data_IF_948269013782
#
_entry.id   IF_948269013782
#
_cell.length_a   1.000
_cell.length_b   1.000
_cell.length_c   1.000
_cell.angle_alpha   90.00
_cell.angle_beta   90.00
_cell.angle_gamma   90.00
#
_symmetry.space_group_name_H-M   'P 1'
#
loop_
_entity.id
_entity.type
_entity.pdbx_description
1 polymer ?
#
# COMPACT_ATOMS: atom_id res chain seq x y z
N UNK A 1 -1.55 -9.81 3.05
CA UNK A 1 -1.27 -10.69 5.10
C UNK A 1 -0.22 -10.22 5.15
N UNK A 2 0.43 -9.83 6.14
CA UNK A 2 1.83 -9.46 6.71
C UNK A 2 1.75 -10.84 7.36
N UNK A 3 2.89 -11.80 7.12
CA UNK A 3 3.71 -13.10 7.46
C UNK A 3 3.40 -12.97 8.57
N UNK A 4 3.66 -12.00 9.85
CA UNK A 4 3.56 -12.20 11.56
C UNK A 4 2.09 -12.77 11.68
N UNK A 5 1.06 -11.75 10.92
CA UNK A 5 -0.43 -11.53 11.30
C UNK A 5 -0.99 -13.15 10.78
N UNK A 6 -0.37 -13.37 9.56
CA UNK A 6 -0.85 -15.41 9.21
C UNK A 6 -0.64 -16.30 10.60
N UNK A 7 0.85 -15.77 10.57
CA UNK A 7 1.62 -16.79 11.51
C UNK A 7 0.53 -16.69 12.96
N UNK A 8 0.36 -15.67 13.57
CA UNK A 8 0.01 -15.31 14.91
C UNK A 8 -1.53 -16.12 14.73
N UNK A 9 -2.35 -15.98 14.12
CA UNK A 9 -3.82 -16.14 13.89
C UNK A 9 -3.46 -17.79 13.61
N UNK A 10 -3.03 -18.06 12.40
CA UNK A 10 -2.20 -19.60 12.43
C UNK A 10 -2.05 -20.23 13.80
N UNK A 11 -1.24 -20.08 14.47
CA UNK A 11 -0.71 -20.56 15.65
C UNK A 11 -1.53 -20.67 16.78
N UNK A 12 -2.59 -19.35 16.83
CA UNK A 12 -3.56 -19.18 17.85
C UNK A 12 -4.97 -20.47 17.96
N UNK A 13 -4.86 -21.10 16.50
CA UNK A 13 -5.86 -21.67 16.35
C UNK A 13 -5.25 -23.17 16.35
N UNK A 14 -4.34 -23.13 16.13
CA UNK A 14 -3.24 -24.71 15.56
C UNK A 14 -3.13 -25.09 17.15
N UNK A 15 -2.39 -24.60 18.11
CA UNK A 15 -1.76 -25.00 19.24
C UNK A 15 -3.26 -25.71 20.33
N UNK A 16 -4.41 -24.68 20.26
CA UNK A 16 -4.95 -25.63 21.43
C UNK A 16 -5.66 -26.38 20.60
N UNK A 17 -6.33 -26.59 19.57
CA UNK A 17 -6.23 -27.82 18.29
C UNK A 17 -5.60 -28.86 18.99
N UNK A 18 -4.17 -29.11 18.83
CA UNK A 18 -3.20 -29.75 18.97
C UNK A 18 -3.37 -30.48 19.93
N UNK A 19 -3.52 -29.18 21.41
CA UNK A 19 -3.94 -30.22 23.31
C UNK A 19 -4.77 -31.31 22.54
N UNK A 20 -5.81 -30.63 21.95
CA UNK A 20 -7.66 -31.59 22.16
C UNK A 20 -7.25 -32.44 21.62
N UNK A 21 -6.47 -32.59 20.30
CA UNK A 21 -6.28 -34.04 19.13
C UNK A 21 -5.53 -35.00 20.17
N UNK A 22 -4.06 -34.56 20.29
CA UNK A 22 -3.27 -35.54 21.44
C UNK A 22 -3.92 -35.87 22.56
N UNK A 23 -4.79 -35.09 23.10
CA UNK A 23 -5.29 -35.48 24.44
C UNK A 23 -6.64 -37.24 24.05
N UNK A 24 -7.29 -36.41 23.13
CA UNK A 24 -8.18 -37.43 22.14
C UNK A 24 -7.78 -39.01 22.00
N UNK A 25 -6.50 -38.50 21.19
CA UNK A 25 -5.44 -40.01 20.83
C UNK A 25 -5.31 -40.24 21.77
N UNK A 26 -4.09 -39.95 22.77
CA UNK A 26 -3.52 -40.30 24.13
C UNK A 26 -4.98 -41.72 24.65
N UNK A 27 -5.58 -40.53 24.88
CA UNK A 27 -6.91 -41.51 26.62
C UNK A 27 -8.14 -42.03 25.58
N UNK A 28 -8.41 -41.91 24.16
CA UNK A 28 -9.47 -42.41 23.57
C UNK A 28 -9.19 -43.29 22.63
N UNK A 29 -7.91 -43.75 22.47
CA UNK A 29 -7.42 -44.36 21.26
C UNK A 29 -6.47 -44.98 21.94
N UNK A 30 -5.87 -45.02 23.27
CA UNK A 30 -4.63 -45.61 23.88
C UNK A 30 -3.48 -45.74 22.41
N UNK A 31 -3.10 -44.53 21.76
CA UNK A 31 -2.15 -44.21 21.17
C UNK A 31 -0.74 -44.08 22.06
N UNK A 32 0.75 -44.23 21.46
CA UNK A 32 1.82 -44.16 22.87
C UNK A 32 2.06 -42.75 22.08
N UNK A 33 2.52 -42.37 23.39
CA UNK A 33 3.01 -40.84 23.26
C UNK A 33 3.41 -40.15 21.90
N UNK A 34 4.78 -40.53 21.11
CA UNK A 34 5.17 -40.52 20.66
C UNK A 34 3.87 -40.26 19.05
N UNK A 35 3.11 -41.21 18.49
CA UNK A 35 1.98 -41.54 17.76
C UNK A 35 1.08 -40.59 17.84
N UNK A 36 0.67 -40.45 19.37
CA UNK A 36 -0.45 -39.30 19.30
C UNK A 36 -0.05 -38.04 19.25
N UNK A 37 1.51 -37.71 19.54
CA UNK A 37 2.30 -36.27 19.58
C UNK A 37 2.56 -36.35 17.71
N UNK A 38 2.70 -37.18 16.70
CA UNK A 38 2.32 -36.89 15.53
C UNK A 38 1.09 -36.85 14.57
N UNK A 39 0.41 -37.33 15.38
CA UNK A 39 -1.12 -36.87 15.25
C UNK A 39 -1.55 -35.80 15.47
N UNK A 40 -1.15 -35.24 16.69
CA UNK A 40 -1.81 -33.82 16.77
C UNK A 40 -0.58 -32.90 15.72
N UNK A 41 0.80 -33.44 15.56
CA UNK A 41 1.31 -32.22 15.02
C UNK A 41 1.16 -32.49 13.32
N UNK A 42 0.27 -33.25 13.17
CA UNK A 42 -0.53 -33.15 11.59
C UNK A 42 -1.44 -32.36 11.57
N UNK A 43 -2.65 -33.07 12.89
CA UNK A 43 -3.69 -31.81 12.77
C UNK A 43 -3.44 -30.56 12.43
N UNK A 44 -2.15 -29.92 13.75
CA UNK A 44 -1.53 -28.38 13.85
C UNK A 44 -1.27 -27.67 12.21
N UNK A 45 -0.67 -28.90 11.94
CA UNK A 45 -0.52 -28.23 10.29
C UNK A 45 -1.29 -28.16 9.20
N UNK A 46 -2.26 -28.88 9.25
CA UNK A 46 -3.46 -28.88 8.57
C UNK A 46 -4.23 -27.77 9.05
N UNK A 47 -4.56 -27.36 10.44
CA UNK A 47 -5.73 -26.39 10.46
C UNK A 47 -4.55 -25.04 10.03
N UNK A 48 -3.28 -24.62 9.80
CA UNK A 48 -2.44 -23.74 10.41
C UNK A 48 -2.69 -23.71 8.21
N UNK A 49 -2.01 -24.43 7.44
CA UNK A 49 -2.51 -24.74 6.02
C UNK A 49 -3.93 -23.87 5.39
N UNK A 50 -4.67 -24.37 6.56
CA UNK A 50 -5.91 -24.24 6.07
C UNK A 50 -6.38 -22.41 6.21
N UNK A 51 -6.04 -22.08 7.83
CA UNK A 51 -6.36 -20.85 8.04
C UNK A 51 -5.39 -20.05 7.02
N UNK A 52 -4.38 -20.39 6.67
CA UNK A 52 -3.64 -19.68 5.59
C UNK A 52 -4.35 -19.54 4.64
N UNK A 53 -4.72 -20.82 3.80
CA UNK A 53 -5.32 -20.53 2.84
C UNK A 53 -6.76 -20.00 2.37
N UNK A 54 -7.60 -19.65 3.76
CA UNK A 54 -9.04 -19.18 4.14
C UNK A 54 -8.60 -17.76 4.08
N UNK A 55 -7.52 -17.40 4.72
CA UNK A 55 -6.84 -15.61 4.92
C UNK A 55 -6.66 -15.01 3.63
N UNK A 56 -5.65 -15.67 2.31
CA UNK A 56 -5.60 -15.56 1.55
C UNK A 56 -6.72 -15.13 0.53
N UNK A 57 -7.67 -16.17 0.69
CA UNK A 57 -8.71 -16.10 -0.54
C UNK A 57 -9.78 -14.81 0.06
N UNK A 58 -10.31 -15.00 1.51
CA UNK A 58 -10.88 -14.06 1.72
C UNK A 58 -9.95 -12.48 1.61
N UNK A 59 -8.82 -12.29 1.80
CA UNK A 59 -8.21 -10.95 1.27
C UNK A 59 -8.28 -10.81 -0.51
N UNK A 60 -8.14 -11.68 -1.19
CA UNK A 60 -8.41 -12.00 -2.56
C UNK A 60 -9.93 -11.08 -2.85
N UNK A 61 -10.77 -11.96 -1.97
CA UNK A 61 -12.30 -11.53 -2.57
C UNK A 61 -12.19 -10.18 -1.54
N UNK A 62 -12.09 -9.80 -0.60
CA UNK A 62 -12.66 -8.22 0.03
C UNK A 62 -11.74 -7.10 -0.91
N UNK A 63 -10.58 -7.80 -1.74
CA UNK A 63 -9.95 -6.84 -2.59
C UNK A 63 -10.92 -7.11 -4.34
N UNK A 64 -11.50 -7.77 -4.16
CA UNK A 64 -12.34 -7.89 -6.03
C UNK A 64 -10.88 -8.82 -6.21
N UNK A 65 -9.90 -9.09 -5.91
CA UNK A 65 -8.94 -9.23 -7.18
C UNK A 65 -8.74 -10.77 -7.45
N UNK A 66 -8.65 -11.42 -8.35
CA UNK A 66 -8.14 -12.86 -8.87
C UNK A 66 -6.36 -12.95 -8.56
N UNK A 67 -6.09 -14.78 -8.19
CA UNK A 67 -4.90 -15.01 -7.85
C UNK A 67 -3.97 -14.13 -9.10
N UNK A 68 -4.08 -14.17 -10.30
CA UNK A 68 -3.18 -13.72 -11.42
C UNK A 68 -3.17 -12.10 -11.02
N UNK A 69 -4.09 -11.65 -11.13
CA UNK A 69 -4.08 -10.05 -10.88
C UNK A 69 -3.27 -9.30 -9.94
N UNK A 70 -3.39 -10.33 -8.27
CA UNK A 70 -2.61 -10.01 -7.38
C UNK A 70 -1.41 -10.45 -7.27
N UNK A 71 -0.80 -11.78 -8.15
CA UNK A 71 0.61 -12.41 -8.45
C UNK A 71 1.15 -10.89 -9.91
N UNK A 72 0.42 -10.56 -10.32
CA UNK A 72 1.22 -9.25 -10.94
C UNK A 72 1.53 -7.96 -10.37
N UNK A 73 0.65 -7.50 -9.72
CA UNK A 73 0.51 -6.11 -8.40
C UNK A 73 1.32 -6.56 -7.90
N UNK A 74 1.78 -7.63 -7.25
CA UNK A 74 2.81 -8.18 -6.13
C UNK A 74 4.22 -7.90 -6.91
N UNK A 75 4.41 -8.60 -8.13
CA UNK A 75 5.65 -8.75 -8.78
C UNK A 75 6.24 -7.15 -9.03
N UNK A 76 5.25 -6.34 -9.83
CA UNK A 76 5.48 -4.96 -10.33
C UNK A 76 5.59 -3.93 -8.78
N UNK A 77 4.41 -4.48 -7.62
CA UNK A 77 5.01 -3.79 -5.94
C UNK A 77 6.34 -3.76 -6.07
N UNK A 78 6.94 -5.23 -5.91
CA UNK A 78 8.43 -5.07 -5.45
C UNK A 78 9.49 -4.71 -6.06
N UNK A 79 9.12 -4.63 -7.81
CA UNK A 79 10.29 -4.19 -8.76
C UNK A 79 10.19 -2.39 -8.68
N UNK A 80 8.82 -1.87 -8.23
CA UNK A 80 8.78 -0.39 -7.84
C UNK A 80 9.09 -0.13 -6.40
N UNK A 81 9.45 -0.72 -5.45
CA UNK A 81 10.11 -0.63 -4.48
C UNK A 81 11.27 -0.71 -4.56
N UNK A 82 12.10 -1.03 -5.47
CA UNK A 82 13.90 -1.18 -5.49
C UNK A 82 14.00 0.35 -6.60
N UNK A 83 12.80 0.66 -7.17
CA UNK A 83 12.98 2.03 -8.38
C UNK A 83 12.95 2.88 -7.21
N UNK A 84 11.94 2.79 -6.02
CA UNK A 84 11.69 4.03 -5.37
C UNK A 84 13.23 4.36 -4.30
N UNK A 85 13.80 3.00 -4.00
CA UNK A 85 14.96 3.21 -3.21
C UNK A 85 15.80 3.80 -3.97
N UNK A 86 16.01 3.68 -4.84
CA UNK A 86 17.02 4.37 -6.42
C UNK A 86 16.87 5.66 -5.97
N UNK A 87 15.70 5.96 -6.62
CA UNK A 87 14.97 7.46 -6.71
C UNK A 87 15.35 8.33 -5.21
N UNK A 88 15.02 7.30 -3.94
CA UNK A 88 15.57 7.99 -2.80
C UNK A 88 16.78 8.32 -2.25
N UNK A 89 17.67 7.36 -2.60
CA UNK A 89 19.10 7.66 -2.99
C UNK A 89 19.72 8.60 -3.55
N UNK A 90 19.67 8.68 -4.75
CA UNK A 90 19.82 9.44 -5.88
C UNK A 90 19.32 11.03 -5.71
N UNK A 91 17.97 10.70 -5.23
CA UNK A 91 17.32 12.03 -4.65
C UNK A 91 18.21 12.72 -3.46
N UNK A 92 18.44 12.33 -2.55
CA UNK A 92 19.11 12.35 -1.12
C UNK A 92 20.22 12.89 -1.23
N UNK A 93 21.51 12.34 -2.47
CA UNK A 93 22.85 12.47 -3.15
C UNK A 93 23.11 13.70 -3.91
N UNK A 94 22.03 14.04 -4.06
CA UNK A 94 22.11 15.86 -4.38
C UNK A 94 21.86 16.95 -3.94
N UNK A 95 23.45 17.82 -4.06
CA UNK A 95 23.87 18.66 -3.09
C UNK A 95 23.20 19.76 -3.54
N UNK A 96 21.83 20.42 -4.15
CA UNK A 96 21.68 21.26 -4.53
C UNK A 96 20.43 21.90 -3.18
N UNK A 97 20.98 22.96 -2.50
CA UNK A 97 19.74 23.02 -1.59
C UNK A 97 18.84 23.88 -1.81
N UNK A 98 18.37 24.75 -2.89
CA UNK A 98 17.34 25.33 -3.63
C UNK A 98 16.17 24.33 -3.77
N UNK A 99 16.68 23.20 -4.08
CA UNK A 99 15.38 22.43 -4.95
C UNK A 99 15.40 21.44 -3.63
N UNK A 100 16.11 21.10 -2.35
CA UNK A 100 15.54 20.17 -1.42
C UNK A 100 14.21 20.26 -0.96
N UNK A 101 13.46 20.94 -0.55
CA UNK A 101 12.14 20.58 -0.56
C UNK A 101 11.16 19.86 -1.23
N UNK A 102 11.39 20.28 -2.71
CA UNK A 102 10.57 19.58 -3.87
C UNK A 102 11.24 18.22 -3.79
N UNK A 103 12.35 17.80 -3.29
CA UNK A 103 13.35 16.57 -3.39
C UNK A 103 12.20 15.80 -2.11
N UNK A 104 12.44 16.55 -1.13
CA UNK A 104 11.95 15.88 -0.01
C UNK A 104 9.97 15.35 -0.10
N UNK A 105 9.40 16.36 -0.40
CA UNK A 105 8.11 16.33 -1.21
C UNK A 105 7.95 15.25 -2.21
N UNK A 106 8.53 15.08 -3.04
CA UNK A 106 8.67 13.49 -4.02
C UNK A 106 9.02 12.57 -3.28
N UNK A 107 9.64 12.74 -2.72
CA UNK A 107 10.04 11.29 -1.22
C UNK A 107 9.08 11.00 -0.85
N UNK A 108 8.21 11.95 -0.22
CA UNK A 108 6.96 11.38 0.36
C UNK A 108 5.99 10.96 -0.04
N UNK A 109 5.60 11.36 -1.64
CA UNK A 109 4.74 10.86 -2.52
C UNK A 109 4.64 9.73 -3.03
N UNK A 110 6.24 9.55 -3.54
CA UNK A 110 6.21 8.29 -4.14
C UNK A 110 6.08 7.13 -3.25
N UNK A 111 6.54 7.74 -1.59
CA UNK A 111 6.70 6.39 -0.45
C UNK A 111 4.92 6.30 -0.36
N UNK A 112 4.46 7.42 -0.20
CA UNK A 112 2.43 7.23 -0.09
C UNK A 112 1.69 7.11 -1.06
N UNK A 113 2.43 6.76 -2.46
CA UNK A 113 1.53 5.93 -3.49
C UNK A 113 1.95 4.19 -3.36
N UNK A 114 3.13 4.09 -3.15
CA UNK A 114 3.83 2.85 -2.70
C UNK A 114 3.00 2.10 -1.56
N UNK A 115 2.59 2.83 -0.44
CA UNK A 115 1.75 2.43 0.35
C UNK A 115 0.51 2.56 1.05
N UNK A 116 0.02 3.04 -0.09
CA UNK A 116 -1.92 2.87 -0.37
C UNK A 116 -2.00 1.60 -1.44
N UNK A 117 -1.05 1.74 -2.38
CA UNK A 117 -1.39 0.44 -3.35
C UNK A 117 -0.42 -0.58 -2.84
N UNK A 118 -0.11 -1.12 -1.59
CA UNK A 118 0.71 -1.96 -1.34
C UNK A 118 -0.78 -2.57 -0.21
N UNK A 119 -1.54 -1.37 0.19
CA UNK A 119 -2.30 -1.52 1.53
C UNK A 119 -3.32 -2.29 0.88
N UNK A 120 -3.92 -1.84 -0.47
CA UNK A 120 -5.29 -1.54 -1.44
C UNK A 120 -4.47 -2.24 -2.61
N UNK A 121 -4.03 -3.31 -2.96
CA UNK A 121 -3.76 -3.71 -4.61
C UNK A 121 -4.53 -3.03 -5.54
N UNK A 122 -5.83 -3.50 -5.32
CA UNK A 122 -6.59 -2.44 -6.51
C UNK A 122 -6.17 -1.29 -6.73
N UNK A 123 -5.84 -0.41 -6.29
CA UNK A 123 -5.29 0.64 -6.83
C UNK A 123 -4.14 1.04 -7.76
N UNK A 124 -3.40 -0.07 -7.43
CA UNK A 124 -2.24 -0.30 -7.99
C UNK A 124 -2.62 0.08 -9.89
N UNK A 125 -3.64 -0.29 -10.63
CA UNK A 125 -4.32 0.18 -11.60
C UNK A 125 -4.33 2.08 -11.74
N UNK A 126 -4.89 2.60 -10.65
CA UNK A 126 -5.19 3.79 -10.93
C UNK A 126 -3.32 4.32 -10.54
N UNK A 127 -2.33 3.71 -10.06
CA UNK A 127 -1.03 4.13 -9.86
C UNK A 127 -0.22 3.79 -11.32
N UNK A 128 -0.73 3.02 -12.19
CA UNK A 128 -0.06 2.63 -13.15
C UNK A 128 1.15 3.27 -14.15
N UNK A 129 0.43 4.71 -14.57
CA UNK A 129 1.45 5.59 -14.90
C UNK A 129 2.57 5.55 -14.43
N UNK A 130 2.56 5.92 -12.78
CA UNK A 130 3.47 6.56 -11.73
C UNK A 130 4.44 4.74 -11.93
N UNK A 131 4.02 3.58 -11.70
CA UNK A 131 4.90 2.85 -11.59
C UNK A 131 5.99 2.60 -13.21
N UNK A 132 4.86 2.63 -13.94
CA UNK A 132 6.09 2.45 -15.64
C UNK A 132 6.02 3.12 -16.95
N UNK A 133 5.94 4.15 -15.83
CA UNK A 133 6.53 6.06 -16.84
C UNK A 133 7.24 6.70 -15.81
N UNK A 134 6.58 7.86 -14.70
CA UNK A 134 7.32 8.70 -14.14
C UNK A 134 8.34 8.38 -13.41
N UNK A 135 7.92 7.44 -12.37
CA UNK A 135 9.06 6.81 -11.54
C UNK A 135 10.06 6.29 -12.37
N UNK A 136 10.53 5.38 -13.20
CA UNK A 136 11.35 4.97 -14.26
C UNK A 136 11.77 6.54 -14.85
N UNK A 137 11.32 7.51 -15.15
CA UNK A 137 12.53 8.68 -16.05
C UNK A 137 12.72 9.19 -14.47
N UNK A 138 12.16 9.51 -13.63
CA UNK A 138 12.46 9.83 -11.81
C UNK A 138 14.09 9.20 -11.96
N UNK A 139 13.62 8.07 -11.72
CA UNK A 139 15.29 7.32 -11.21
C UNK A 139 16.28 7.43 -12.45
N UNK A 140 16.04 7.29 -13.60
CA UNK A 140 16.84 7.62 -14.32
C UNK A 140 17.32 9.03 -14.73
N UNK A 141 16.62 10.06 -14.43
CA UNK A 141 17.19 11.75 -14.07
C UNK A 141 18.18 11.82 -13.21
N UNK A 142 17.56 11.10 -11.85
CA UNK A 142 17.92 11.44 -10.51
C UNK A 142 19.46 11.32 -10.68
N UNK A 143 19.82 9.67 -11.18
CA UNK A 143 21.24 9.04 -11.31
C UNK A 143 21.70 9.89 -12.08
N UNK A 144 21.43 9.65 -13.71
CA UNK A 144 22.42 10.91 -14.17
C UNK A 144 22.55 11.98 -13.90
N UNK A 145 21.44 13.07 -13.38
CA UNK A 145 22.51 14.34 -12.54
C UNK A 145 23.45 13.98 -11.50
N UNK A 146 23.24 13.07 -10.77
CA UNK A 146 23.87 12.77 -9.34
C UNK A 146 25.61 12.35 -10.46
N UNK A 147 25.32 11.62 -10.95
CA UNK A 147 26.78 11.49 -12.11
C UNK A 147 27.41 12.69 -12.62
N UNK A 148 27.01 13.34 -13.62
CA UNK A 148 27.30 14.47 -14.12
C UNK A 148 27.37 15.59 -13.25
N UNK A 149 26.76 16.02 -12.23
CA UNK A 149 27.05 16.30 -10.58
C UNK A 149 28.53 16.13 -10.11
N UNK A 150 28.99 14.96 -9.92
CA UNK A 150 30.21 15.26 -9.54
C UNK A 150 31.15 14.56 -10.17
N UNK A 151 31.21 14.89 -11.98
CA UNK A 151 32.03 15.49 -12.54
C UNK A 151 33.47 15.89 -12.60
N UNK A 152 34.68 16.06 -12.31
CA UNK A 152 35.67 16.48 -11.97
C UNK A 152 35.63 17.88 -13.06
N UNK A 153 35.49 17.56 -14.54
CA UNK A 153 35.64 18.82 -15.29
C UNK A 153 33.95 18.86 -15.85
N UNK A 154 33.37 20.18 -15.47
CA UNK A 154 32.32 20.70 -16.23
C UNK A 154 32.35 21.56 -17.08
N UNK A 155 31.86 21.36 -18.63
CA UNK A 155 31.80 22.41 -19.61
C UNK A 155 30.42 23.21 -19.23
N UNK A 156 30.29 24.02 -20.45
CA UNK A 156 28.68 24.37 -20.36
C UNK A 156 28.05 23.99 -20.92
N UNK A 157 27.88 22.68 -21.47
CA UNK A 157 27.08 21.55 -21.78
C UNK A 157 26.50 20.84 -20.60
N UNK A 158 27.36 20.53 -19.79
CA UNK A 158 26.79 19.59 -18.71
C UNK A 158 26.16 20.40 -17.42
N UNK A 159 26.51 21.59 -17.15
CA UNK A 159 25.96 22.82 -16.61
C UNK A 159 24.36 22.67 -17.05
N UNK A 160 24.14 23.35 -18.08
CA UNK A 160 22.75 23.62 -19.22
C UNK A 160 22.18 22.37 -18.52
N UNK A 161 23.03 20.68 -18.83
CA UNK A 161 22.18 19.45 -18.96
C UNK A 161 21.65 19.66 -17.68
N UNK A 162 22.13 19.77 -16.68
CA UNK A 162 22.26 19.79 -15.19
C UNK A 162 21.04 20.70 -14.44
N UNK A 163 21.07 21.81 -14.90
CA UNK A 163 19.99 22.65 -14.86
C UNK A 163 18.68 22.59 -15.57
N UNK A 164 18.49 22.20 -16.76
CA UNK A 164 17.45 21.29 -17.88
C UNK A 164 16.69 20.29 -16.86
N UNK A 165 17.76 19.39 -16.25
CA UNK A 165 17.37 18.17 -15.63
C UNK A 165 16.52 18.23 -14.26
N UNK A 166 17.18 19.76 -13.52
CA UNK A 166 16.52 20.03 -12.13
C UNK A 166 15.20 20.69 -12.24
N UNK A 167 15.17 21.51 -13.73
CA UNK A 167 13.76 22.03 -13.92
C UNK A 167 12.59 20.64 -14.55
N UNK A 168 13.01 19.60 -15.16
CA UNK A 168 11.98 18.66 -15.76
C UNK A 168 12.00 17.86 -14.45
N UNK A 169 12.80 17.93 -13.97
CA UNK A 169 12.70 16.70 -12.07
C UNK A 169 11.21 17.40 -11.31
N UNK A 170 11.70 18.72 -11.37
CA UNK A 170 10.25 19.37 -10.53
C UNK A 170 8.78 19.20 -11.10
N UNK A 171 9.01 19.58 -12.49
CA UNK A 171 7.64 19.32 -13.86
C UNK A 171 7.55 17.36 -13.48
N UNK A 172 7.97 16.84 -13.45
CA UNK A 172 7.60 15.15 -13.19
C UNK A 172 7.48 15.20 -12.06
N UNK A 173 8.06 15.92 -10.50
CA UNK A 173 7.16 15.81 -9.58
C UNK A 173 5.72 16.49 -9.34
N UNK A 174 5.64 17.38 -10.01
CA UNK A 174 3.86 17.96 -9.78
C UNK A 174 3.18 17.12 -10.57
N UNK A 175 3.85 16.26 -11.65
CA UNK A 175 2.91 15.26 -12.05
C UNK A 175 2.79 13.81 -11.83
N UNK A 176 3.90 13.44 -10.58
CA UNK A 176 3.31 12.61 -9.49
C UNK A 176 2.46 12.63 -8.43
N UNK A 177 2.72 13.62 -8.22
CA UNK A 177 1.65 14.24 -7.44
C UNK A 177 0.11 14.07 -8.04
N UNK A 178 -0.09 14.42 -9.50
CA UNK A 178 -1.55 14.48 -10.07
C UNK A 178 -1.54 12.68 -10.07
N UNK A 179 -0.62 11.60 -10.47
CA UNK A 179 -0.75 10.31 -9.95
C UNK A 179 -1.21 10.30 -8.44
N UNK A 180 -0.38 10.91 -7.47
CA UNK A 180 -1.39 10.22 -6.21
C UNK A 180 -2.66 10.76 -5.99
N UNK A 181 -3.06 11.77 -6.82
CA UNK A 181 -4.82 12.52 -6.67
C UNK A 181 -5.61 11.17 -7.30
N UNK A 182 -5.12 10.58 -8.48
CA UNK A 182 -5.77 9.50 -8.91
C UNK A 182 -5.71 8.35 -8.23
N UNK A 183 -4.68 7.93 -7.09
CA UNK A 183 -4.77 6.74 -6.20
C UNK A 183 -5.67 6.90 -5.41
N UNK A 184 -5.80 8.39 -4.65
CA UNK A 184 -6.90 8.43 -4.44
C UNK A 184 -8.30 9.12 -4.41
N UNK A 185 -8.62 9.22 -5.74
CA UNK A 185 -9.65 9.67 -5.94
C UNK A 185 -10.94 9.37 -5.79
N UNK A 186 -11.29 8.05 -6.04
CA UNK A 186 -12.35 7.26 -5.20
C UNK A 186 -12.35 7.64 -3.57
N UNK A 187 -11.50 7.44 -2.93
CA UNK A 187 -11.57 8.34 -1.84
C UNK A 187 -12.31 9.50 -1.49
N UNK A 188 -11.95 10.57 -2.61
CA UNK A 188 -12.11 11.68 -2.42
C UNK A 188 -13.64 11.92 -2.97
N UNK A 189 -14.51 11.11 -3.95
CA UNK A 189 -15.49 11.14 -4.20
C UNK A 189 -16.51 10.51 -3.29
N UNK A 190 -16.07 9.54 -2.82
CA UNK A 190 -16.52 8.94 -1.58
C UNK A 190 -17.06 9.70 -0.39
N UNK A 191 -16.14 10.70 -0.21
CA UNK A 191 -16.21 11.69 1.09
C UNK A 191 -17.00 12.62 0.38
N UNK A 192 -16.84 13.22 -0.75
CA UNK A 192 -18.13 14.48 -0.82
C UNK A 192 -19.10 13.50 -1.56
N UNK A 193 -19.65 12.61 -1.52
CA UNK A 193 -21.24 12.04 -1.47
C UNK A 193 -21.46 11.88 0.25
N UNK A 194 -20.48 11.77 0.61
CA UNK A 194 -21.07 11.57 2.67
C UNK A 194 -21.48 13.04 3.41
N UNK A 195 -20.42 13.84 2.26
CA UNK A 195 -20.43 15.15 2.53
C UNK A 195 -21.68 15.69 2.53
N UNK A 196 -22.23 15.57 1.08
CA UNK A 196 -23.77 15.45 0.37
C UNK A 196 -24.82 15.03 1.31
N UNK A 197 -24.85 13.90 1.71
CA UNK A 197 -25.53 12.99 2.37
C UNK A 197 -26.25 13.79 3.40
N UNK A 198 -24.77 14.33 4.40
CA UNK A 198 -24.65 15.12 5.81
C UNK A 198 -25.38 16.12 5.57
N UNK A 199 -25.08 16.83 4.24
CA UNK A 199 -25.88 18.28 4.02
C UNK A 199 -27.18 17.92 4.23
N UNK A 200 -28.05 16.99 3.35
CA UNK A 200 -29.44 16.61 3.47
C UNK A 200 -30.06 16.60 3.87
N UNK A 201 -29.57 15.38 5.50
CA UNK A 201 -29.82 15.29 6.66
C UNK A 201 -29.83 16.43 7.35
N UNK A 202 -28.99 17.39 7.48
CA UNK A 202 -29.16 18.67 8.31
C UNK A 202 -30.37 19.26 8.25
N UNK A 203 -30.46 19.60 6.92
CA UNK A 203 -31.37 20.08 6.19
C UNK A 203 -32.96 19.83 6.38
N UNK A 204 -33.01 18.45 6.04
CA UNK A 204 -34.27 17.80 6.56
C UNK A 204 -34.92 17.72 7.86
N UNK A 205 -33.69 17.51 9.18
CA UNK A 205 -33.99 17.88 10.34
C UNK A 205 -33.95 19.16 10.48
N UNK A 206 -33.45 20.21 9.86
CA UNK A 206 -33.81 21.55 10.11
C UNK A 206 -35.61 21.94 9.34
N UNK A 207 -35.45 21.66 8.43
CA UNK A 207 -36.55 21.59 7.90
C UNK A 207 -38.29 21.15 8.54
N UNK A 208 -38.07 20.24 9.33
CA UNK A 208 -38.95 19.52 10.13
C UNK A 208 -39.21 19.77 11.61
N UNK A 209 -38.16 21.01 12.31
CA UNK A 209 -38.33 21.41 13.63
C UNK A 209 -39.11 22.56 13.61
N UNK A 210 -38.94 23.49 12.02
CA UNK A 210 -39.74 25.01 12.14
C UNK A 210 -41.29 24.72 11.95
N UNK A 211 -41.83 23.70 12.09
CA UNK A 211 -43.45 23.25 11.32
C UNK A 211 -43.96 23.07 13.40
N UNK A 212 -42.72 22.55 14.27
CA UNK A 212 -43.25 22.29 15.55
C UNK A 212 -43.29 23.43 16.26
N UNK A 213 -41.78 24.33 15.96
CA UNK A 213 -42.05 25.66 16.80
C UNK A 213 -43.41 26.86 16.79
N UNK A 214 -43.30 26.97 15.57
CA UNK A 214 -44.42 27.68 14.90
C UNK A 214 -45.85 27.12 15.15
N UNK A 215 -46.54 25.86 16.14
CA UNK A 215 -47.37 25.27 16.31
C UNK A 215 -47.70 25.72 18.28
N UNK A 216 -45.90 25.41 18.51
CA UNK A 216 -46.32 25.83 19.99
C UNK A 216 -46.36 27.06 20.37
N UNK A 217 -46.27 28.34 19.80
CA UNK A 217 -46.43 30.38 19.54
C UNK A 217 -48.13 30.08 19.45
N UNK A 218 -48.72 29.02 19.45
CA UNK A 218 -50.22 29.69 18.96
C UNK A 218 -50.74 29.08 20.66
#
# INVERSE_FOLDING_TARGET
MNRIVSFLIGTVLAVPFAGSVWTVSYFGFDQTFFLSGLIAGGAAALVYLAAFQIGRVRFLRKHGLSRREYKYIKTNLAEGKKKISRLHKSLFAIRHLPSLKQRIELMRITRKIYRLTKKEPKRFYQAERFYFSHLDSLVEMTEKYVFLSTQPKKNLEIDQSLLETRRTINELSETVEKDLYEVISDDIDNLNFEIDVAKNSIKTWKENRLPEESRRLK
#
